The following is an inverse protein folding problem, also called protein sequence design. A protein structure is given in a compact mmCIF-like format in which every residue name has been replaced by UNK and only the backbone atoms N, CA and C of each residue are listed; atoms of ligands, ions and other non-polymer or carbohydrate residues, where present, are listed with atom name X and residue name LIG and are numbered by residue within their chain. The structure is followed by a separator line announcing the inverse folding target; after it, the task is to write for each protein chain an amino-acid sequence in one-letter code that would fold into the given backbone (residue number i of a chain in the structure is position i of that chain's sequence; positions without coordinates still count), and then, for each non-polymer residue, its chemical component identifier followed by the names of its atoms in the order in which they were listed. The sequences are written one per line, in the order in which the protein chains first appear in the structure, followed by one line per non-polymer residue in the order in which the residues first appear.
data_IF_518995979881
#
_entry.id   IF_518995979881
#
_cell.length_a   1.000
_cell.length_b   1.000
_cell.length_c   1.000
_cell.angle_alpha   90.00
_cell.angle_beta   90.00
_cell.angle_gamma   90.00
#
_symmetry.space_group_name_H-M   'P 1'
#
loop_
_entity.id
_entity.type
_entity.pdbx_description
1 polymer ?
#
# COMPACT_ATOMS: atom_id res chain seq x y z
N UNK A 1 -5.32 8.78 -12.55
CA UNK A 1 -6.06 8.95 -14.19
C UNK A 1 -7.50 7.83 -13.48
N UNK A 2 -7.08 6.13 -13.14
CA UNK A 2 -8.16 5.06 -12.80
C UNK A 2 -8.90 5.57 -11.49
N UNK A 3 -8.86 6.50 -11.17
CA UNK A 3 -9.88 6.99 -9.80
C UNK A 3 -10.51 8.60 -10.13
N UNK A 4 -10.19 8.74 -11.37
CA UNK A 4 -11.30 9.71 -11.90
C UNK A 4 -12.49 9.06 -12.57
N UNK A 5 -12.45 7.50 -12.54
CA UNK A 5 -13.41 6.72 -12.97
C UNK A 5 -14.81 6.18 -11.88
N UNK A 6 -14.12 6.29 -10.62
CA UNK A 6 -14.80 5.97 -9.10
C UNK A 6 -15.46 7.00 -8.85
N UNK A 7 -16.73 6.85 -8.87
CA UNK A 7 -17.74 8.03 -8.48
C UNK A 7 -17.50 8.16 -6.97
N UNK A 8 -18.02 9.32 -6.33
CA UNK A 8 -18.03 9.77 -4.92
C UNK A 8 -16.65 9.31 -3.77
N UNK A 9 -15.92 9.81 -4.62
CA UNK A 9 -14.30 9.82 -3.92
C UNK A 9 -14.30 10.92 -3.07
N UNK A 10 -13.99 10.51 -1.46
CA UNK A 10 -13.42 11.49 -1.25
C UNK A 10 -11.73 11.14 -0.40
N UNK A 11 -11.07 12.14 0.37
CA UNK A 11 -10.00 12.09 0.41
C UNK A 11 -9.40 10.75 1.32
N UNK A 12 -10.22 9.78 2.05
CA UNK A 12 -10.40 8.60 2.43
C UNK A 12 -10.48 7.18 1.78
N UNK A 13 -11.04 7.87 0.51
CA UNK A 13 -11.46 6.46 -0.52
C UNK A 13 -10.53 5.89 -1.02
N UNK A 14 -9.53 6.97 -1.29
CA UNK A 14 -7.75 5.74 -1.66
C UNK A 14 -6.83 5.73 -0.81
N UNK A 15 -6.26 4.94 -0.53
CA UNK A 15 -4.52 4.96 -0.04
C UNK A 15 -3.83 4.54 -0.81
N UNK A 16 -2.35 5.10 -0.93
CA UNK A 16 -1.36 5.16 -1.06
C UNK A 16 -0.56 4.25 -0.35
N UNK A 17 -0.43 3.52 0.01
CA UNK A 17 0.00 2.43 1.18
C UNK A 17 1.86 2.65 1.59
N UNK A 18 2.67 2.56 1.54
CA UNK A 18 4.36 2.95 1.24
C UNK A 18 4.55 4.60 1.21
N UNK A 19 6.27 4.59 0.66
CA UNK A 19 7.07 5.60 0.63
C UNK A 19 7.07 6.04 -1.01
N UNK A 20 6.59 5.05 -1.52
CA UNK A 20 6.84 5.24 -2.84
C UNK A 20 5.51 5.78 -3.91
N UNK A 21 6.05 6.67 -4.53
CA UNK A 21 5.21 7.55 -5.94
C UNK A 21 4.55 6.31 -6.68
N UNK A 22 3.10 6.11 -6.29
CA UNK A 22 2.59 5.17 -7.09
C UNK A 22 1.57 5.82 -7.92
N UNK A 23 2.11 5.36 -9.11
CA UNK A 23 1.71 6.48 -10.59
C UNK A 23 0.50 6.14 -10.82
N UNK A 24 -0.40 4.72 -10.96
CA UNK A 24 -1.63 4.40 -10.79
C UNK A 24 -2.65 5.21 -10.03
N UNK A 25 -2.12 5.70 -8.82
CA UNK A 25 -3.03 6.51 -8.49
C UNK A 25 -2.85 8.38 -8.78
N UNK A 26 -1.89 8.37 -9.27
CA UNK A 26 -1.51 9.96 -10.00
C UNK A 26 -2.99 10.28 -10.55
N UNK A 27 -3.41 11.61 -10.57
CA UNK A 27 -3.98 12.44 -11.10
C UNK A 27 -5.03 13.71 -9.83
N UNK A 28 -5.89 13.92 -10.30
CA UNK A 28 -6.32 15.46 -9.41
C UNK A 28 -7.54 14.54 -8.32
N UNK A 29 -7.98 13.75 -7.88
CA UNK A 29 -8.23 12.98 -7.08
C UNK A 29 -7.48 12.95 -5.75
N UNK A 30 -8.18 12.62 -4.75
CA UNK A 30 -7.72 13.09 -3.69
C UNK A 30 -7.13 11.56 -3.21
N UNK A 31 -5.76 11.50 -2.27
CA UNK A 31 -5.60 10.21 -2.33
C UNK A 31 -5.29 10.43 -0.88
N UNK A 32 -4.66 9.62 0.65
CA UNK A 32 -4.64 9.20 1.73
C UNK A 32 -3.27 8.99 1.27
N UNK A 33 -2.20 9.34 2.10
CA UNK A 33 -0.93 8.71 2.45
C UNK A 33 -0.92 7.67 3.71
N UNK A 34 -0.13 7.01 3.87
CA UNK A 34 0.25 6.03 4.85
C UNK A 34 1.30 5.47 4.59
N UNK A 35 2.69 5.18 6.04
CA UNK A 35 3.95 4.39 5.48
C UNK A 35 3.98 4.01 7.08
N UNK A 36 4.57 2.46 6.88
CA UNK A 36 4.90 1.81 8.21
C UNK A 36 5.56 2.49 9.09
N UNK A 37 6.45 3.24 8.61
CA UNK A 37 7.40 3.86 9.35
C UNK A 37 7.61 5.27 9.18
N UNK A 38 6.70 5.66 9.25
CA UNK A 38 5.94 7.10 9.32
C UNK A 38 5.68 7.41 10.70
N UNK A 39 6.25 7.85 11.44
CA UNK A 39 6.76 8.27 12.49
C UNK A 39 6.35 9.82 13.05
N UNK A 40 4.68 9.94 13.17
CA UNK A 40 4.31 11.46 13.39
C UNK A 40 4.72 11.30 15.16
N UNK A 41 5.94 11.79 15.16
CA UNK A 41 6.42 11.68 16.94
C UNK A 41 5.93 12.87 17.14
N UNK A 42 5.52 13.74 17.27
CA UNK A 42 5.61 15.20 17.93
C UNK A 42 5.26 15.20 19.72
N UNK A 43 6.50 16.30 19.74
CA UNK A 43 6.35 16.53 21.90
C UNK A 43 4.76 16.97 21.81
N UNK A 44 4.10 16.88 23.03
CA UNK A 44 2.76 17.58 23.70
C UNK A 44 2.83 19.00 22.60
N UNK A 45 4.18 19.50 23.17
CA UNK A 45 3.83 21.05 22.94
C UNK A 45 3.73 21.67 21.47
N UNK A 46 4.76 20.70 20.58
CA UNK A 46 4.90 20.58 19.51
C UNK A 46 3.24 20.37 18.37
N UNK A 47 2.62 19.68 19.08
CA UNK A 47 1.68 19.38 18.94
C UNK A 47 0.31 20.19 18.77
N UNK A 48 0.65 20.86 20.06
CA UNK A 48 -0.38 21.84 20.36
C UNK A 48 0.10 23.23 19.52
N UNK A 49 1.29 23.60 19.72
CA UNK A 49 1.61 24.55 18.48
C UNK A 49 1.42 24.53 16.70
N UNK A 50 1.60 23.10 16.62
CA UNK A 50 0.76 22.47 15.02
C UNK A 50 -0.81 23.29 14.94
N UNK A 51 -1.72 22.34 15.96
CA UNK A 51 -2.75 22.70 15.86
C UNK A 51 -3.40 24.33 16.02
N UNK A 52 -2.89 24.72 17.07
CA UNK A 52 -2.79 26.27 16.56
C UNK A 52 -2.72 27.11 15.99
N UNK A 53 -1.35 26.52 14.86
CA UNK A 53 -0.78 27.48 13.84
C UNK A 53 -2.18 27.26 12.78
N UNK A 54 -2.50 25.46 12.70
CA UNK A 54 -3.51 25.50 11.88
C UNK A 54 -4.76 25.72 11.75
N UNK A 55 -4.97 25.93 13.16
CA UNK A 55 -6.31 26.27 13.54
C UNK A 55 -7.22 27.52 12.46
N UNK A 56 -6.45 27.87 11.36
CA UNK A 56 -7.03 29.25 10.50
C UNK A 56 -6.91 28.83 9.47
N UNK A 57 -6.75 27.44 8.89
CA UNK A 57 -6.80 26.84 8.10
C UNK A 57 -7.23 25.42 8.10
N UNK A 58 -8.60 25.25 7.78
CA UNK A 58 -8.91 24.06 8.25
C UNK A 58 -8.65 22.73 7.24
N UNK A 59 -8.31 23.13 6.03
CA UNK A 59 -7.76 21.84 4.87
C UNK A 59 -5.98 21.16 6.26
N UNK A 60 -5.78 22.03 6.67
CA UNK A 60 -4.40 21.45 6.84
C UNK A 60 -5.03 21.26 8.36
N UNK A 61 -5.72 21.87 9.15
CA UNK A 61 -6.64 21.00 10.62
C UNK A 61 -6.78 19.87 10.54
N UNK A 62 -7.68 19.81 9.22
CA UNK A 62 -8.12 18.24 9.16
C UNK A 62 -7.07 17.14 8.65
N UNK A 63 -6.00 17.62 7.61
CA UNK A 63 -5.10 16.84 7.49
C UNK A 63 -4.03 16.58 8.74
N UNK A 64 -4.16 17.34 9.62
CA UNK A 64 -3.01 16.93 11.02
C UNK A 64 -4.06 16.02 11.76
N UNK A 65 -4.86 16.73 12.61
CA UNK A 65 -6.38 15.45 12.68
C UNK A 65 -6.12 13.78 12.03
N UNK A 66 -6.49 13.53 10.88
CA UNK A 66 -6.45 12.48 10.07
C UNK A 66 -4.68 11.46 10.54
N UNK A 67 -3.41 12.54 9.82
CA UNK A 67 -2.94 12.33 10.78
C UNK A 67 -2.37 11.75 11.89
N UNK A 68 -2.65 12.46 12.98
CA UNK A 68 -2.85 12.00 14.18
C UNK A 68 -3.30 10.91 14.46
N UNK A 69 -5.15 10.40 13.76
CA UNK A 69 -5.56 9.13 13.95
C UNK A 69 -5.06 7.91 13.53
N UNK A 70 -4.35 7.83 12.25
CA UNK A 70 -3.53 7.06 11.27
C UNK A 70 -2.46 6.92 12.13
N UNK A 71 -1.91 7.64 12.85
CA UNK A 71 -0.50 7.47 13.53
C UNK A 71 -0.72 6.77 15.15
N UNK A 72 -2.36 6.76 15.52
CA UNK A 72 -2.48 6.02 16.74
C UNK A 72 -2.78 4.44 16.16
N UNK A 73 -3.99 4.30 15.18
CA UNK A 73 -3.96 3.09 14.48
C UNK A 73 -2.90 2.72 14.92
N UNK A 74 -1.82 3.18 14.08
CA UNK A 74 -0.62 2.29 13.41
C UNK A 74 -0.22 2.17 15.15
N UNK A 75 -0.10 2.97 16.43
CA UNK A 75 0.54 2.42 17.69
C UNK A 75 -0.40 1.30 18.29
N UNK A 76 -1.51 0.59 17.47
CA UNK A 76 -1.67 -0.40 18.49
C UNK A 76 -1.49 -1.52 17.24
N UNK A 77 -1.14 -1.45 15.95
CA UNK A 77 -0.71 -2.40 15.44
C UNK A 77 0.97 -2.58 14.88
N UNK A 78 1.90 -1.70 15.81
CA UNK A 78 3.11 -1.84 15.63
C UNK A 78 3.62 -2.93 16.78
N UNK A 79 2.54 -4.23 16.81
CA UNK A 79 3.06 -5.52 17.81
C UNK A 79 4.11 -6.22 16.30
N UNK A 80 5.29 -5.63 15.97
CA UNK A 80 6.86 -6.17 15.09
C UNK A 80 6.00 -7.47 13.88
N UNK A 81 5.78 -6.25 13.20
CA UNK A 81 6.00 -7.29 11.86
C UNK A 81 6.99 -6.86 10.77
N UNK A 82 7.30 -7.88 9.65
CA UNK A 82 8.00 -7.29 8.54
C UNK A 82 6.48 -6.24 7.64
N UNK A 83 7.74 -5.31 7.33
CA UNK A 83 6.91 -4.18 6.56
C UNK A 83 5.84 -4.31 5.56
N UNK A 84 6.18 -5.78 5.17
CA UNK A 84 4.75 -5.97 4.09
C UNK A 84 3.71 -6.39 5.36
N UNK A 85 4.01 -7.01 6.20
CA UNK A 85 2.82 -7.42 7.15
C UNK A 85 1.87 -6.29 7.59
N UNK A 86 2.66 -5.43 7.57
CA UNK A 86 2.19 -3.64 8.24
C UNK A 86 1.09 -3.33 6.97
N UNK A 87 1.54 -3.27 6.10
CA UNK A 87 1.19 -2.47 4.41
C UNK A 87 -0.09 -3.52 4.28
N UNK A 88 -0.29 -4.81 4.52
CA UNK A 88 -1.26 -5.72 4.17
C UNK A 88 -2.46 -5.28 5.55
N UNK A 89 -2.34 -5.60 6.91
CA UNK A 89 -3.06 -4.90 7.64
C UNK A 89 -3.16 -3.70 7.92
N UNK A 90 -3.20 -2.94 7.72
CA UNK A 90 -3.33 -1.11 7.44
C UNK A 90 -4.00 -1.28 6.26
N UNK A 91 -3.89 -1.90 5.05
CA UNK A 91 -4.54 -2.55 3.60
C UNK A 91 -5.76 -2.80 4.21
N UNK A 92 -6.52 -3.90 4.92
CA UNK A 92 -7.20 -4.52 5.38
C UNK A 92 -8.08 -3.87 6.29
N UNK A 93 -7.33 -3.05 6.92
CA UNK A 93 -8.50 -2.03 8.07
C UNK A 93 -9.24 -1.17 7.65
N UNK A 94 -8.44 -0.20 6.28
CA UNK A 94 -9.13 0.76 5.42
C UNK A 94 -10.14 0.00 4.96
N UNK A 95 -9.59 -1.13 3.94
CA UNK A 95 -10.81 -1.42 2.93
C UNK A 95 -11.94 -2.00 3.52
N UNK A 96 -12.09 -2.57 5.31
CA UNK A 96 -13.26 -2.85 5.81
C UNK A 96 -13.66 -1.69 6.23
N UNK A 97 -13.72 -0.30 6.03
CA UNK A 97 -14.44 1.05 6.87
C UNK A 97 -14.49 1.52 5.32
N UNK A 98 -14.30 3.22 4.92
CA UNK A 98 -14.48 3.92 4.06
C UNK A 98 -13.71 3.49 2.52
N UNK A 99 -12.64 3.25 2.80
CA UNK A 99 -11.54 2.97 1.61
C UNK A 99 -12.20 1.68 0.80
N UNK A 100 -11.73 1.95 -0.39
CA UNK A 100 -12.12 1.75 -1.72
C UNK A 100 -11.27 0.93 -2.71
N UNK A 101 -9.86 2.01 -2.10
CA UNK A 101 -8.66 1.64 -3.50
C UNK A 101 -7.85 1.58 -2.01
N UNK A 102 -6.80 0.74 -1.99
CA UNK A 102 -5.48 0.15 -1.17
C UNK A 102 -4.20 0.11 -2.54
N UNK A 103 -3.43 1.13 -2.49
CA UNK A 103 -2.31 0.69 -3.45
C UNK A 103 -1.24 0.14 -2.72
N UNK A 104 -0.02 -0.28 -3.11
CA UNK A 104 1.58 -0.63 -2.19
C UNK A 104 2.29 -1.14 -3.33
N UNK A 105 3.48 -0.70 -3.44
CA UNK A 105 4.47 -1.48 -4.10
C UNK A 105 5.45 -2.89 -2.89
N UNK A 106 5.44 -3.44 -3.88
CA UNK A 106 6.22 -4.81 -3.06
C UNK A 106 7.80 -4.98 -4.25
N UNK A 107 8.92 -4.19 -2.90
CA UNK A 107 10.26 -4.44 -3.70
C UNK A 107 10.68 -6.06 -4.00
N UNK A 108 12.26 -5.79 -4.21
CA UNK A 108 12.98 -6.88 -4.61
C UNK A 108 12.87 -7.58 -5.67
N UNK A 109 12.13 -7.55 -6.62
CA UNK A 109 11.79 -8.06 -8.12
C UNK A 109 12.97 -8.07 -8.87
N UNK A 110 13.71 -7.19 -9.03
CA UNK A 110 14.83 -6.48 -9.76
C UNK A 110 15.84 -7.58 -10.01
N UNK A 111 15.97 -8.71 -10.46
CA UNK A 111 16.82 -10.02 -9.92
C UNK A 111 17.73 -9.92 -10.56
N UNK A 112 18.75 -9.34 -11.23
CA UNK A 112 20.03 -9.36 -11.91
C UNK A 112 20.75 -10.66 -11.60
N UNK A 113 20.67 -10.59 -10.19
CA UNK A 113 21.80 -11.57 -9.23
C UNK A 113 21.02 -12.75 -8.95
N UNK A 114 21.60 -14.37 -8.50
CA UNK A 114 21.07 -15.50 -7.70
C UNK A 114 19.27 -15.04 -7.71
N UNK A 115 18.32 -15.08 -8.67
CA UNK A 115 16.98 -14.66 -8.97
C UNK A 115 16.72 -15.91 -8.33
N UNK A 116 16.74 -17.44 -8.67
CA UNK A 116 16.20 -18.57 -7.55
C UNK A 116 16.17 -18.32 -6.49
N UNK A 117 17.19 -17.49 -5.88
CA UNK A 117 17.39 -17.39 -4.38
C UNK A 117 15.75 -16.48 -3.93
N UNK A 118 16.21 -15.47 -4.75
CA UNK A 118 15.53 -13.66 -4.48
C UNK A 118 14.02 -13.63 -4.33
N UNK A 119 14.15 -14.69 -5.88
CA UNK A 119 12.68 -14.80 -6.23
C UNK A 119 11.84 -15.51 -5.43
N UNK A 120 12.06 -16.86 -5.00
CA UNK A 120 11.70 -17.28 -3.63
C UNK A 120 11.19 -16.89 -2.12
N UNK A 121 12.25 -16.07 -1.63
CA UNK A 121 11.35 -15.44 -0.96
C UNK A 121 10.56 -13.90 -1.32
N UNK A 122 11.26 -13.58 -2.64
CA UNK A 122 9.48 -12.65 -2.77
C UNK A 122 8.56 -12.92 -3.23
N UNK A 123 8.09 -14.18 -4.08
CA UNK A 123 6.83 -14.96 -3.92
C UNK A 123 6.37 -15.48 -2.33
N UNK A 124 7.46 -16.19 -1.32
CA UNK A 124 6.44 -15.59 -0.20
C UNK A 124 6.39 -14.55 0.49
N UNK A 125 6.93 -13.35 -0.03
CA UNK A 125 6.04 -12.09 0.56
C UNK A 125 5.12 -11.72 0.11
N UNK A 126 4.65 -11.65 -1.76
CA UNK A 126 3.61 -11.93 -2.15
C UNK A 126 2.61 -13.27 -1.31
N UNK A 127 2.99 -14.07 -1.40
CA UNK A 127 1.61 -15.08 -0.76
C UNK A 127 1.42 -14.46 0.54
N UNK A 128 2.23 -14.53 1.26
CA UNK A 128 1.84 -13.74 2.71
C UNK A 128 1.15 -12.34 2.87
N UNK A 129 1.01 -11.59 2.23
CA UNK A 129 0.32 -10.55 1.76
C UNK A 129 -0.67 -10.19 1.39
N UNK A 130 -1.07 -11.13 0.74
CA UNK A 130 -2.44 -11.86 -0.37
C UNK A 130 -3.13 -12.42 0.79
N UNK A 131 -2.60 -13.15 1.89
CA UNK A 131 -2.88 -13.95 2.63
C UNK A 131 -3.50 -13.35 3.58
N UNK A 132 -2.93 -12.26 4.31
CA UNK A 132 -3.10 -11.26 5.07
C UNK A 132 -4.06 -10.77 4.54
N UNK A 133 -4.23 -9.83 3.81
CA UNK A 133 -4.96 -9.05 3.30
C UNK A 133 -6.32 -9.77 3.23
N UNK A 134 -6.42 -11.03 2.52
CA UNK A 134 -7.85 -11.83 2.42
C UNK A 134 -7.96 -12.02 4.18
N UNK A 135 -7.56 -12.31 5.21
CA UNK A 135 -7.62 -12.93 6.33
C UNK A 135 -8.18 -11.56 7.42
N UNK A 136 -7.43 -10.54 6.78
CA UNK A 136 -8.26 -9.31 7.66
C UNK A 136 -8.93 -8.65 6.52
N UNK A 137 -9.74 -8.89 5.66
CA UNK A 137 -10.76 -8.54 5.33
C UNK A 137 -11.91 -9.31 5.17
N UNK A 138 -11.90 -10.48 6.06
CA UNK A 138 -12.49 -11.35 6.49
C UNK A 138 -13.48 -12.12 4.99
N UNK A 139 -14.72 -13.30 4.89
CA UNK A 139 -14.98 -13.44 3.65
C UNK A 139 -16.27 -12.35 3.08
N UNK A 140 -16.88 -11.67 3.65
CA UNK A 140 -17.50 -10.67 3.32
C UNK A 140 -17.05 -9.69 1.96
N UNK A 141 -16.31 -8.92 2.90
CA UNK A 141 -15.33 -7.80 2.40
C UNK A 141 -14.70 -8.56 1.13
N UNK A 142 -13.83 -9.44 1.17
CA UNK A 142 -13.12 -10.40 0.44
C UNK A 142 -13.94 -10.68 -1.07
N UNK A 143 -15.20 -10.95 -0.91
CA UNK A 143 -15.77 -11.22 -1.90
C UNK A 143 -16.65 -10.21 -3.07
N UNK A 144 -16.11 -9.27 -2.47
CA UNK A 144 -16.45 -7.49 -3.43
C UNK A 144 -15.38 -7.20 -3.49
N UNK A 145 -13.94 -7.69 -3.39
CA UNK A 145 -12.42 -7.38 -3.39
C UNK A 145 -12.10 -8.08 -4.67
N UNK A 146 -11.76 -6.92 -5.66
CA UNK A 146 -10.62 -7.16 -6.21
C UNK A 146 -9.36 -6.90 -6.26
N UNK A 147 -8.14 -7.73 -6.45
CA UNK A 147 -6.62 -7.73 -5.65
C UNK A 147 -6.55 -7.69 -7.37
N UNK A 148 -5.18 -7.23 -7.52
CA UNK A 148 -4.79 -7.17 -8.61
C UNK A 148 -2.93 -6.52 -8.78
N UNK A 149 -2.25 -7.68 -8.53
CA UNK A 149 -0.87 -7.85 -8.74
C UNK A 149 -0.30 -7.30 -9.90
N UNK A 150 0.69 -6.47 -10.33
CA UNK A 150 1.06 -6.78 -11.63
C UNK A 150 2.83 -6.07 -11.67
N UNK A 151 3.57 -6.28 -12.32
CA UNK A 151 5.22 -6.04 -12.66
C UNK A 151 5.13 -4.38 -13.11
N UNK A 152 5.81 -3.60 -12.88
CA UNK A 152 6.62 -2.70 -13.02
C UNK A 152 7.32 -2.39 -14.54
N UNK A 153 8.25 -4.06 -14.38
CA UNK A 153 8.88 -3.92 -15.78
C UNK A 153 8.83 -5.65 -16.26
N UNK A 154 9.49 -5.86 -17.40
CA UNK A 154 9.87 -7.43 -17.91
C UNK A 154 10.89 -7.67 -17.77
N UNK A 155 11.13 -9.01 -17.82
CA UNK A 155 12.39 -9.50 -17.75
C UNK A 155 12.58 -9.92 -19.41
N UNK A 156 13.97 -10.54 -19.38
CA UNK A 156 13.73 -11.65 -20.31
C UNK A 156 13.68 -13.06 -19.94
N UNK A 157 13.51 -13.94 -20.67
CA UNK A 157 13.32 -15.31 -20.35
C UNK A 157 14.81 -16.08 -20.66
N UNK A 158 16.41 -15.29 -20.53
CA UNK A 158 17.20 -16.16 -20.72
C UNK A 158 17.95 -15.64 -19.59
N UNK A 159 18.72 -16.29 -18.86
CA UNK A 159 19.47 -16.52 -17.81
C UNK A 159 21.08 -15.58 -18.33
N UNK A 160 21.44 -14.53 -17.32
CA UNK A 160 22.33 -13.70 -17.82
C UNK A 160 23.63 -14.29 -16.83
N UNK A 161 24.84 -14.07 -17.38
CA UNK A 161 25.99 -14.56 -16.41
C UNK A 161 26.11 -14.56 -15.06
N UNK A 162 24.95 -13.78 -13.86
CA UNK A 162 25.31 -13.58 -12.96
C UNK A 162 24.33 -14.58 -11.62
N UNK A 163 23.36 -15.70 -12.65
CA UNK A 163 22.38 -16.33 -12.29
C UNK A 163 21.26 -15.22 -11.98
N UNK A 164 21.09 -14.46 -12.72
CA UNK A 164 19.73 -13.87 -12.82
C UNK A 164 18.95 -13.32 -14.43
N UNK A 165 18.57 -12.57 -14.41
CA UNK A 165 17.93 -12.17 -15.54
C UNK A 165 17.66 -10.95 -15.77
N UNK A 166 17.83 -10.23 -17.09
CA UNK A 166 18.16 -8.71 -17.24
C UNK A 166 16.41 -8.06 -17.84
N UNK A 167 16.19 -6.62 -17.74
CA UNK A 167 14.99 -6.00 -18.34
C UNK A 167 14.85 -7.07 -19.79
N UNK A 168 13.81 -7.32 -19.83
CA UNK A 168 13.04 -7.34 -21.28
C UNK A 168 11.55 -7.09 -21.34
N UNK A 169 10.80 -8.24 -21.81
CA UNK A 169 9.44 -8.01 -22.24
C UNK A 169 8.05 -9.07 -21.20
N UNK A 170 8.66 -9.49 -20.53
CA UNK A 170 7.87 -10.75 -19.86
C UNK A 170 7.96 -10.24 -18.81
N UNK A 171 6.37 -9.64 -18.35
CA UNK A 171 5.37 -9.44 -17.45
C UNK A 171 4.88 -10.34 -17.22
N UNK A 172 4.58 -10.39 -15.64
CA UNK A 172 2.98 -11.29 -14.89
C UNK A 172 1.95 -9.66 -14.44
N UNK A 173 0.78 -10.25 -14.70
CA UNK A 173 -0.55 -9.81 -13.74
C UNK A 173 -0.50 -11.18 -13.21
N UNK A 174 -1.26 -11.00 -12.10
CA UNK A 174 -2.30 -11.64 -11.16
C UNK A 174 -3.09 -11.13 -10.56
N UNK A 175 -4.53 -11.50 -10.75
CA UNK A 175 -6.06 -11.53 -10.26
C UNK A 175 -6.11 -12.27 -9.11
N UNK A 176 -6.72 -11.95 -7.63
CA UNK A 176 -7.24 -12.76 -6.84
C UNK A 176 -8.39 -11.39 -6.09
N UNK A 177 -9.10 -12.51 -5.50
CA UNK A 177 -10.74 -12.16 -4.77
C UNK A 177 -11.46 -12.22 -5.36
N UNK A 178 -13.03 -12.36 -4.70
CA UNK A 178 -14.41 -13.21 -4.79
C UNK A 178 -14.61 -12.32 -6.12
N UNK A 179 -14.83 -10.87 -5.96
CA UNK A 179 -15.28 -9.66 -7.18
C UNK A 179 -14.46 -10.01 -8.71
N UNK A 180 -13.48 -11.43 -8.83
CA UNK A 180 -13.34 -11.68 -9.81
C UNK A 180 -13.55 -12.78 -10.43
N UNK A 181 -14.89 -12.66 -10.87
CA UNK A 181 -15.17 -13.93 -11.58
C UNK A 181 -15.66 -14.30 -13.07
#
# INVERSE_FOLDING_TARGET
RMLQLVPGLEADTAYAIGNDALRVLEGPAPVANWAPEANLRLSPQALQLAQLVMERDPQMHAALAEALMLSQDAEGDRRGGRAHEQIARFAASRLRQDARVAAFSLNGWDTHRAQARNLGRNLTTLSETVTLLRDGLGAQAWDKTALVAMTEFGRTARENGTGGTDHGTGGLMMLAGGAIN
#
